data_IF_961193809564
#
_entry.id   IF_961193809564
#
_cell.length_a   1.000
_cell.length_b   1.000
_cell.length_c   1.000
_cell.angle_alpha   90.00
_cell.angle_beta   90.00
_cell.angle_gamma   90.00
#
_symmetry.space_group_name_H-M   'P 1'
#
loop_
_entity.id
_entity.type
_entity.pdbx_description
1 polymer ?
#
# COMPACT_ATOMS: atom_id res chain seq x y z
N UNK A 1 -14.75 36.84 -4.83
CA UNK A 1 -15.04 35.83 -6.04
C UNK A 1 -13.73 35.10 -6.61
N UNK A 2 -14.13 33.62 -7.08
CA UNK A 2 -13.40 32.87 -6.70
C UNK A 2 -12.86 33.11 -8.39
N UNK A 3 -11.98 32.61 -9.13
CA UNK A 3 -11.49 32.28 -10.00
C UNK A 3 -11.89 31.13 -10.89
N UNK A 4 -13.05 31.07 -12.13
CA UNK A 4 -13.72 30.24 -12.65
C UNK A 4 -12.21 29.24 -13.54
N UNK A 5 -12.22 28.53 -13.00
CA UNK A 5 -10.81 27.25 -14.30
C UNK A 5 -11.30 26.67 -14.69
N UNK A 6 -12.66 25.97 -14.56
CA UNK A 6 -13.55 25.41 -15.77
C UNK A 6 -14.96 26.18 -16.23
N UNK A 7 -15.19 26.40 -17.02
CA UNK A 7 -16.29 26.97 -17.54
C UNK A 7 -16.91 26.30 -18.86
N UNK A 8 -18.31 25.68 -18.75
CA UNK A 8 -19.27 25.10 -19.88
C UNK A 8 -18.31 23.65 -20.57
N UNK A 9 -17.78 23.27 -19.73
CA UNK A 9 -17.49 21.71 -20.00
C UNK A 9 -18.51 20.64 -20.09
N UNK A 10 -18.90 20.06 -21.11
CA UNK A 10 -19.95 19.69 -21.26
C UNK A 10 -19.45 18.39 -22.33
N UNK A 11 -19.30 16.97 -21.54
CA UNK A 11 -18.71 15.88 -22.52
C UNK A 11 -19.43 14.39 -21.73
N UNK A 12 -19.16 13.55 -23.07
CA UNK A 12 -19.27 12.43 -22.27
C UNK A 12 -18.24 10.91 -22.86
N UNK A 13 -18.08 10.43 -21.64
CA UNK A 13 -16.93 9.09 -21.75
C UNK A 13 -17.97 8.14 -21.81
N UNK A 14 -17.65 7.02 -22.74
CA UNK A 14 -17.90 5.65 -23.17
C UNK A 14 -16.82 4.91 -22.25
N UNK A 15 -17.21 3.44 -21.64
CA UNK A 15 -16.48 2.44 -21.20
C UNK A 15 -16.42 1.62 -22.02
N UNK A 16 -15.27 0.51 -21.83
CA UNK A 16 -14.04 1.62 -21.29
C UNK A 16 -13.26 2.65 -22.26
N UNK A 17 -12.85 3.19 -21.57
CA UNK A 17 -12.07 4.41 -22.63
C UNK A 17 -10.78 4.75 -21.84
N UNK A 18 -9.58 5.60 -22.58
CA UNK A 18 -8.64 5.55 -21.93
C UNK A 18 -8.59 7.04 -22.48
N UNK A 19 -8.63 8.17 -21.37
CA UNK A 19 -8.60 9.79 -21.75
C UNK A 19 -7.46 10.36 -21.17
N UNK A 20 -6.82 11.19 -21.95
CA UNK A 20 -6.20 12.37 -21.19
C UNK A 20 -6.41 13.70 -21.81
N UNK A 21 -6.20 14.27 -20.54
CA UNK A 21 -7.06 15.41 -20.00
C UNK A 21 -5.58 16.49 -20.45
N UNK A 22 -5.53 17.16 -21.38
CA UNK A 22 -4.18 18.22 -21.99
C UNK A 22 -4.34 19.44 -21.83
N UNK A 23 -3.45 20.25 -21.24
CA UNK A 23 -3.38 22.23 -21.67
C UNK A 23 -2.28 22.56 -20.90
N UNK A 24 -2.71 23.74 -20.98
CA UNK A 24 -1.48 24.65 -20.45
C UNK A 24 -1.27 24.39 -18.82
N UNK A 25 -0.29 25.16 -18.24
CA UNK A 25 -0.66 25.04 -16.84
C UNK A 25 -1.40 25.89 -16.73
N UNK A 26 -2.14 26.03 -15.05
CA UNK A 26 -3.03 27.08 -14.64
C UNK A 26 -4.21 26.03 -15.09
N UNK A 27 -4.42 25.77 -16.28
CA UNK A 27 -5.50 25.48 -16.94
C UNK A 27 -6.71 24.47 -16.01
N UNK A 28 -7.30 24.47 -15.34
CA UNK A 28 -7.60 23.80 -14.23
C UNK A 28 -8.07 22.29 -14.82
N UNK A 29 -7.11 21.68 -15.55
CA UNK A 29 -7.13 20.66 -15.70
C UNK A 29 -7.09 19.36 -14.64
N UNK A 30 -6.22 19.52 -13.29
CA UNK A 30 -6.06 18.81 -12.19
C UNK A 30 -6.92 19.09 -11.36
N UNK A 31 -8.23 20.51 -11.08
CA UNK A 31 -9.47 20.65 -10.61
C UNK A 31 -10.18 19.79 -10.84
N UNK A 32 -10.28 19.45 -12.53
CA UNK A 32 -11.56 18.83 -13.31
C UNK A 32 -11.00 17.12 -13.03
N UNK A 33 -9.94 16.55 -12.76
CA UNK A 33 -9.37 15.55 -12.18
C UNK A 33 -9.81 15.30 -10.89
N UNK A 34 -10.07 15.72 -9.62
CA UNK A 34 -10.18 16.23 -8.51
C UNK A 34 -11.56 16.29 -8.55
N UNK A 35 -12.72 16.90 -9.29
CA UNK A 35 -14.09 16.68 -9.48
C UNK A 35 -14.32 15.31 -10.09
N UNK A 36 -13.78 14.78 -11.19
CA UNK A 36 -14.17 13.45 -11.30
C UNK A 36 -14.25 12.57 -11.00
N UNK A 37 -12.90 12.73 -9.87
CA UNK A 37 -12.64 11.95 -8.71
C UNK A 37 -13.46 12.11 -7.33
N UNK A 38 -14.23 12.96 -7.31
CA UNK A 38 -15.13 13.28 -6.24
C UNK A 38 -14.27 13.99 -5.14
N UNK A 39 -13.37 14.45 -5.22
CA UNK A 39 -12.19 15.04 -4.36
C UNK A 39 -12.72 16.45 -3.91
N UNK A 40 -13.13 17.25 -5.27
CA UNK A 40 -14.01 18.41 -4.93
C UNK A 40 -15.47 18.56 -5.40
N UNK A 41 -16.59 18.94 -4.84
CA UNK A 41 -17.56 19.40 -5.43
C UNK A 41 -17.33 20.69 -6.27
N UNK A 42 -18.28 20.17 -7.85
CA UNK A 42 -18.12 21.23 -8.69
C UNK A 42 -19.00 22.27 -8.46
N UNK A 43 -18.82 24.07 -8.84
CA UNK A 43 -19.96 25.11 -8.28
C UNK A 43 -20.81 24.62 -9.17
N UNK A 44 -20.52 24.44 -10.26
CA UNK A 44 -21.93 24.35 -10.78
C UNK A 44 -22.20 23.04 -12.16
N UNK A 45 -23.14 22.53 -12.76
CA UNK A 45 -23.65 21.41 -13.61
C UNK A 45 -23.38 20.24 -13.41
N UNK A 46 -23.80 19.21 -13.77
CA UNK A 46 -23.56 17.83 -12.87
C UNK A 46 -22.27 16.29 -13.51
N UNK A 47 -22.58 15.97 -12.97
CA UNK A 47 -21.73 14.53 -13.03
C UNK A 47 -22.49 13.32 -13.08
N UNK A 48 -22.42 12.41 -14.16
CA UNK A 48 -23.27 11.46 -14.09
C UNK A 48 -22.71 10.43 -14.30
N UNK A 49 -22.56 9.12 -13.42
CA UNK A 49 -22.15 7.95 -13.89
C UNK A 49 -23.09 6.73 -13.93
N UNK A 50 -23.40 6.36 -15.40
CA UNK A 50 -24.72 5.20 -15.90
C UNK A 50 -26.01 6.29 -15.62
N UNK A 51 -26.29 7.08 -15.58
CA UNK A 51 -27.43 7.93 -15.19
C UNK A 51 -27.78 8.57 -13.72
N UNK A 52 -26.96 7.75 -12.59
CA UNK A 52 -27.00 8.63 -11.21
C UNK A 52 -26.11 9.73 -11.29
N UNK A 53 -26.61 10.70 -10.27
CA UNK A 53 -24.97 11.90 -10.38
C UNK A 53 -24.18 11.17 -9.34
N UNK A 54 -23.20 11.48 -9.61
CA UNK A 54 -22.15 11.05 -8.68
C UNK A 54 -21.84 11.81 -7.62
N UNK A 55 -22.52 12.79 -7.20
CA UNK A 55 -22.52 13.25 -6.11
C UNK A 55 -23.49 12.95 -4.94
N UNK A 56 -24.60 12.21 -5.61
CA UNK A 56 -25.84 11.88 -4.77
C UNK A 56 -25.57 10.44 -4.42
N UNK A 57 -24.11 9.50 -4.90
CA UNK A 57 -24.18 8.45 -4.73
C UNK A 57 -23.77 8.28 -3.37
N UNK A 58 -23.75 7.34 -2.40
CA UNK A 58 -22.89 7.19 -1.04
C UNK A 58 -21.59 6.59 -1.23
N UNK A 59 -20.81 7.20 -0.71
CA UNK A 59 -19.16 7.00 -0.23
C UNK A 59 -18.40 5.71 -0.23
N UNK A 60 -19.25 5.03 0.09
CA UNK A 60 -19.05 3.38 0.42
C UNK A 60 -19.17 2.44 -1.52
N UNK A 61 -19.84 3.21 -2.01
CA UNK A 61 -20.26 2.88 -3.64
C UNK A 61 -18.91 3.74 -4.05
N UNK A 62 -18.82 4.84 -4.55
CA UNK A 62 -17.69 5.61 -4.89
C UNK A 62 -16.27 5.12 -4.41
N UNK A 63 -16.20 4.95 -4.09
CA UNK A 63 -14.70 4.78 -2.95
C UNK A 63 -14.39 3.09 -3.32
N UNK A 64 -15.21 2.63 -3.98
CA UNK A 64 -15.06 0.94 -4.60
C UNK A 64 -14.70 1.33 -6.05
N UNK A 65 -15.40 2.05 -6.82
CA UNK A 65 -15.22 2.35 -7.98
C UNK A 65 -14.56 3.25 -8.70
N UNK A 66 -13.71 4.63 -7.73
CA UNK A 66 -13.23 5.30 -8.25
C UNK A 66 -11.66 5.48 -7.57
N UNK A 67 -11.09 5.18 -8.14
CA UNK A 67 -9.53 5.59 -7.51
C UNK A 67 -9.04 6.54 -8.08
N UNK A 68 -8.54 7.23 -7.34
CA UNK A 68 -7.25 8.39 -7.62
C UNK A 68 -6.06 8.22 -7.23
N UNK A 69 -5.24 8.58 -7.87
CA UNK A 69 -3.37 8.71 -7.95
C UNK A 69 -3.08 9.93 -8.05
N UNK A 70 -2.75 10.80 -6.88
CA UNK A 70 -2.22 12.15 -7.30
C UNK A 70 -0.99 12.53 -7.11
N UNK A 71 0.08 13.32 -7.59
CA UNK A 71 1.29 14.02 -7.24
C UNK A 71 1.71 13.77 -5.69
N UNK A 72 1.05 13.73 -4.99
CA UNK A 72 0.94 13.79 -3.50
C UNK A 72 0.34 12.91 -2.93
N UNK A 73 1.39 11.54 -2.84
CA UNK A 73 0.62 10.05 -2.14
C UNK A 73 1.00 10.48 -0.74
N UNK A 74 0.03 10.08 -0.15
CA UNK A 74 0.20 10.18 1.71
C UNK A 74 0.58 8.48 2.04
N UNK A 75 1.57 8.19 2.94
CA UNK A 75 2.20 6.33 3.16
C UNK A 75 1.61 6.67 4.68
N UNK A 76 0.96 6.03 5.05
CA UNK A 76 0.59 5.12 6.31
C UNK A 76 1.95 4.75 6.95
N UNK A 77 2.19 5.79 7.91
CA UNK A 77 3.87 4.73 9.10
C UNK A 77 3.13 2.90 9.77
N UNK A 78 3.36 2.53 8.20
CA UNK A 78 2.85 0.76 8.83
C UNK A 78 3.88 0.10 7.42
N UNK A 79 3.56 -1.11 7.00
CA UNK A 79 4.48 -1.74 6.23
C UNK A 79 3.83 -0.87 4.58
N UNK A 80 4.98 -1.96 3.41
CA UNK A 80 4.37 -1.49 2.45
C UNK A 80 3.04 -2.28 1.95
N UNK A 81 3.35 -3.30 2.57
CA UNK A 81 2.01 -4.49 2.27
C UNK A 81 0.47 -3.63 2.76
N UNK A 82 0.56 -3.12 4.54
CA UNK A 82 -0.20 -2.28 4.71
C UNK A 82 -1.24 -1.44 4.27
N UNK A 83 0.02 -0.56 3.41
CA UNK A 83 -0.47 0.62 2.96
C UNK A 83 -0.91 0.32 1.45
N UNK A 84 -0.58 -1.24 0.72
CA UNK A 84 -1.11 -1.46 -0.62
C UNK A 84 -2.29 -1.88 -0.26
N UNK A 85 -2.57 -2.64 0.69
CA UNK A 85 -3.99 -3.79 1.07
C UNK A 85 -5.12 -2.27 1.71
N UNK A 86 -4.84 -1.38 2.05
CA UNK A 86 -5.39 -0.24 2.83
C UNK A 86 -6.88 0.04 2.39
N UNK A 87 -6.74 0.06 0.66
CA UNK A 87 -8.19 0.20 0.00
C UNK A 87 -8.88 -0.87 -0.20
N UNK A 88 -8.46 -1.80 0.41
CA UNK A 88 -9.15 -2.95 0.57
C UNK A 88 -9.79 -3.30 2.29
N UNK A 89 -9.53 -2.32 3.02
CA UNK A 89 -9.79 -2.63 3.77
C UNK A 89 -11.00 -1.61 4.53
N UNK A 90 -12.18 -2.16 4.22
CA UNK A 90 -13.51 -0.98 4.01
C UNK A 90 -14.46 -1.85 5.58
N UNK A 91 -14.37 -3.03 5.83
CA UNK A 91 -15.25 -3.49 7.28
C UNK A 91 -14.17 -4.86 7.53
N UNK A 92 -15.15 -5.18 8.99
CA UNK A 92 -14.26 -6.44 9.46
C UNK A 92 -15.12 -7.68 8.12
N UNK A 93 -14.12 -8.54 8.12
CA UNK A 93 -14.16 -9.69 6.88
C UNK A 93 -14.48 -10.95 7.86
N UNK A 94 -13.58 -11.09 8.62
CA UNK A 94 -13.51 -12.40 9.71
C UNK A 94 -13.06 -12.13 10.58
N UNK A 95 -13.78 -12.49 11.93
CA UNK A 95 -13.46 -12.08 13.27
C UNK A 95 -12.15 -12.42 13.28
N UNK A 96 -11.60 -11.70 14.76
CA UNK A 96 -10.12 -11.90 15.14
C UNK A 96 -10.05 -13.39 15.79
N UNK A 97 -9.42 -14.05 16.22
CA UNK A 97 -9.06 -14.90 16.51
C UNK A 97 -8.52 -14.66 18.53
N UNK A 98 -9.55 -15.14 19.14
CA UNK A 98 -8.74 -14.39 20.63
C UNK A 98 -8.60 -15.85 21.81
N UNK A 99 -8.14 -15.28 22.52
CA UNK A 99 -8.05 -16.12 23.63
C UNK A 99 -9.15 -15.47 25.01
N UNK A 100 -9.66 -16.25 25.90
CA UNK A 100 -10.47 -16.11 26.96
C UNK A 100 -10.58 -14.52 27.37
N UNK A 101 -9.43 -14.03 27.61
CA UNK A 101 -8.77 -13.16 28.15
C UNK A 101 -8.92 -11.68 26.95
N UNK A 102 -8.82 -12.23 25.81
CA UNK A 102 -8.91 -11.32 25.00
C UNK A 102 -10.19 -11.34 24.16
N UNK A 103 -11.07 -12.15 24.69
CA UNK A 103 -12.48 -12.19 24.02
C UNK A 103 -13.41 -11.03 25.07
N UNK A 104 -12.57 -11.60 27.07
CA UNK A 104 -13.88 -10.93 27.48
C UNK A 104 -13.43 -9.57 27.53
N UNK A 105 -12.28 -8.76 27.05
CA UNK A 105 -11.58 -7.57 26.88
C UNK A 105 -12.31 -6.93 25.73
N UNK A 106 -12.69 -7.37 24.67
CA UNK A 106 -13.52 -7.24 23.16
C UNK A 106 -15.39 -6.62 23.70
N UNK A 107 -15.41 -7.91 24.23
CA UNK A 107 -16.73 -7.81 24.54
C UNK A 107 -16.92 -6.43 25.60
N UNK A 108 -15.92 -6.29 26.67
CA UNK A 108 -16.55 -5.01 27.17
C UNK A 108 -16.37 -4.00 26.57
N UNK A 109 -15.00 -3.56 25.41
CA UNK A 109 -15.12 -2.68 24.82
C UNK A 109 -16.55 -2.23 23.93
N UNK A 110 -16.61 -3.53 23.42
CA UNK A 110 -17.94 -3.76 22.26
C UNK A 110 -19.05 -3.11 23.32
N UNK A 111 -19.50 -3.90 24.10
CA UNK A 111 -20.54 -2.96 25.05
C UNK A 111 -20.39 -1.47 25.35
N UNK A 112 -19.14 -0.95 25.98
CA UNK A 112 -19.47 0.51 26.29
C UNK A 112 -19.67 0.83 24.52
N UNK A 113 -18.92 0.85 23.63
CA UNK A 113 -19.39 1.62 22.35
C UNK A 113 -20.33 1.48 21.82
N UNK A 114 -21.55 0.43 22.08
CA UNK A 114 -22.90 0.69 21.84
C UNK A 114 -23.52 1.45 22.84
N UNK A 115 -23.31 1.40 23.86
CA UNK A 115 -23.69 2.34 25.03
C UNK A 115 -23.13 4.02 24.59
N UNK A 116 -22.18 4.22 24.26
CA UNK A 116 -21.65 5.57 24.09
C UNK A 116 -22.02 6.08 22.28
N UNK A 117 -22.93 5.11 21.72
CA UNK A 117 -23.19 5.16 20.28
C UNK A 117 -21.75 4.97 19.27
N UNK A 118 -21.01 4.76 19.72
CA UNK A 118 -19.61 4.66 18.70
C UNK A 118 -19.83 3.05 18.25
N UNK A 119 -18.92 3.63 17.27
CA UNK A 119 -19.16 2.02 16.15
C UNK A 119 -18.50 1.09 16.86
N UNK A 120 -18.50 -0.06 16.84
CA UNK A 120 -18.56 -1.25 18.07
C UNK A 120 -17.50 -2.34 16.68
N UNK A 121 -16.87 -1.68 15.81
CA UNK A 121 -15.88 -2.64 15.09
C UNK A 121 -15.13 -3.12 15.45
N UNK A 122 -13.99 -4.58 15.72
CA UNK A 122 -13.38 -5.01 16.03
C UNK A 122 -12.21 -4.26 15.01
N UNK A 123 -11.05 -4.03 15.79
CA UNK A 123 -9.77 -2.97 14.63
C UNK A 123 -9.27 -4.20 14.97
N UNK A 124 -8.87 -5.32 15.44
CA UNK A 124 -8.08 -6.46 15.45
C UNK A 124 -8.57 -7.76 14.17
N UNK A 125 -10.14 -7.67 14.05
CA UNK A 125 -10.50 -8.37 12.60
C UNK A 125 -9.38 -8.32 11.36
N UNK A 126 -10.03 -9.60 10.78
CA UNK A 126 -9.19 -9.60 9.44
C UNK A 126 -10.45 -8.50 8.59
N UNK A 127 -9.70 -7.26 7.78
CA UNK A 127 -10.62 -6.28 7.24
C UNK A 127 -10.12 -6.43 5.63
N UNK A 128 -9.13 -7.41 4.93
CA UNK A 128 -8.69 -7.48 3.93
C UNK A 128 -10.03 -8.39 3.25
N UNK A 129 -10.97 -7.37 2.11
CA UNK A 129 -11.93 -8.01 1.60
C UNK A 129 -10.85 -8.53 0.43
N UNK A 130 -11.06 -10.24 0.40
CA UNK A 130 -10.72 -10.95 -0.69
C UNK A 130 -11.29 -10.92 -1.82
N UNK A 131 -12.44 -11.01 -1.78
CA UNK A 131 -13.41 -10.90 -3.15
C UNK A 131 -13.39 -9.71 -3.86
N UNK A 132 -13.34 -8.34 -3.40
CA UNK A 132 -12.80 -7.26 -4.18
C UNK A 132 -11.42 -7.20 -4.38
N UNK A 133 -10.80 -8.26 -4.33
CA UNK A 133 -9.76 -8.10 -4.61
C UNK A 133 -9.49 -8.92 -6.24
N UNK A 134 -10.35 -9.68 -5.76
CA UNK A 134 -10.79 -11.13 -7.39
C UNK A 134 -9.97 -12.14 -6.90
N UNK A 135 -9.49 -12.14 -5.17
CA UNK A 135 -8.56 -13.36 -4.61
C UNK A 135 -9.33 -14.39 -3.95
N UNK A 136 -8.61 -15.54 -3.97
CA UNK A 136 -9.61 -17.41 -3.93
C UNK A 136 -8.98 -17.29 -2.20
N UNK A 137 -7.69 -16.64 -1.46
CA UNK A 137 -7.21 -17.20 -0.36
C UNK A 137 -6.05 -16.09 -0.14
N UNK A 138 -5.38 -15.82 0.87
CA UNK A 138 -4.77 -15.27 0.96
C UNK A 138 -3.09 -15.40 0.54
N UNK A 139 -2.96 -16.68 0.05
CA UNK A 139 -1.87 -16.52 -1.23
C UNK A 139 -1.61 -15.98 -2.25
N UNK A 140 -3.33 -16.56 -2.80
CA UNK A 140 -3.35 -15.66 -4.37
C UNK A 140 -3.65 -14.19 -4.01
N UNK A 141 -4.02 -13.66 -3.17
CA UNK A 141 -3.75 -12.23 -2.80
C UNK A 141 -2.15 -11.84 -2.76
N UNK A 142 -1.61 -12.82 -2.12
CA UNK A 142 -0.16 -12.27 -2.19
C UNK A 142 0.45 -12.47 -3.53
N UNK A 143 -0.19 -13.36 -4.79
CA UNK A 143 0.37 -13.51 -5.61
C UNK A 143 0.18 -11.97 -6.59
N UNK A 144 -1.16 -11.66 -6.28
CA UNK A 144 -1.68 -10.56 -7.39
C UNK A 144 -1.07 -8.81 -6.75
N UNK A 145 -0.81 -9.15 -5.44
CA UNK A 145 -0.30 -8.04 -4.96
C UNK A 145 1.12 -8.12 -5.47
N UNK A 146 2.20 -9.45 -5.47
CA UNK A 146 3.07 -8.97 -6.14
C UNK A 146 3.30 -8.56 -7.57
N UNK A 147 1.98 -8.88 -8.30
CA UNK A 147 1.86 -8.68 -10.00
C UNK A 147 1.75 -7.61 -10.02
N UNK A 148 0.83 -6.74 -9.19
CA UNK A 148 0.46 -5.51 -8.82
C UNK A 148 1.92 -4.52 -9.15
N UNK A 149 2.71 -5.13 -7.90
CA UNK A 149 3.80 -4.29 -8.18
C UNK A 149 5.10 -4.18 -9.04
N UNK A 150 4.62 -5.34 -9.49
CA UNK A 150 5.35 -5.62 -11.17
C UNK A 150 4.82 -4.50 -12.60
N UNK A 151 3.49 -4.36 -12.68
CA UNK A 151 3.11 -3.45 -13.30
C UNK A 151 2.94 -2.23 -12.77
N UNK A 152 3.54 -2.01 -12.02
CA UNK A 152 3.57 -0.62 -11.67
C UNK A 152 5.18 -0.09 -11.82
N UNK A 153 6.09 -1.31 -11.95
CA UNK A 153 7.67 -1.34 -11.88
C UNK A 153 8.28 -1.01 -10.81
N UNK A 154 7.44 -1.06 -9.69
CA UNK A 154 8.59 -1.42 -8.23
C UNK A 154 8.90 -2.77 -7.47
N UNK A 155 8.68 -3.72 -8.12
CA UNK A 155 9.46 -5.23 -7.77
C UNK A 155 10.90 -5.12 -7.52
N UNK A 156 11.65 -4.62 -8.36
CA UNK A 156 12.86 -4.49 -7.93
C UNK A 156 13.22 -3.09 -6.67
N UNK A 157 12.58 -2.32 -6.83
CA UNK A 157 12.60 -1.16 -5.56
C UNK A 157 12.08 -1.76 -4.15
N UNK A 158 11.17 -2.70 -3.90
CA UNK A 158 10.59 -3.53 -2.76
C UNK A 158 11.77 -4.16 -2.83
N UNK A 159 12.64 -5.18 -3.62
CA UNK A 159 13.02 -6.18 -3.56
C UNK A 159 14.47 -5.60 -2.99
N UNK A 160 14.88 -4.34 -3.32
CA UNK A 160 15.85 -3.94 -2.69
C UNK A 160 15.85 -3.34 -0.82
N UNK A 161 14.83 -2.43 -0.55
CA UNK A 161 13.91 -2.49 0.66
C UNK A 161 14.11 -3.76 0.85
N UNK A 162 13.71 -4.77 0.80
CA UNK A 162 13.93 -6.12 1.62
C UNK A 162 15.25 -6.58 2.26
N UNK A 163 16.32 -6.05 0.80
CA UNK A 163 17.55 -6.82 1.15
C UNK A 163 17.99 -6.31 1.98
N UNK A 164 17.49 -4.51 2.15
CA UNK A 164 18.17 -3.90 3.57
C UNK A 164 17.01 -3.79 4.62
N UNK A 165 16.47 -4.65 5.19
CA UNK A 165 15.80 -4.73 5.84
C UNK A 165 16.54 -5.87 6.82
N UNK A 166 16.30 -5.30 8.16
CA UNK A 166 16.85 -5.93 9.96
C UNK A 166 15.80 -7.36 9.74
N UNK A 167 16.02 -8.67 9.98
CA UNK A 167 15.40 -10.02 10.33
C UNK A 167 15.69 -9.97 11.89
N UNK A 168 14.31 -10.33 11.92
CA UNK A 168 14.44 -10.16 13.72
C UNK A 168 14.58 -12.48 13.88
N UNK A 169 15.60 -12.56 14.20
CA UNK A 169 15.67 -13.65 14.24
C UNK A 169 15.03 -14.89 14.76
N UNK A 170 14.12 -14.63 15.87
CA UNK A 170 12.93 -15.17 16.80
C UNK A 170 11.86 -15.25 16.01
N UNK A 171 11.54 -14.07 15.21
CA UNK A 171 10.02 -14.14 14.56
C UNK A 171 10.57 -15.01 13.13
N UNK A 172 11.56 -15.33 12.26
CA UNK A 172 11.88 -15.57 11.41
C UNK A 172 12.99 -16.82 11.07
N UNK A 173 12.40 -17.46 12.10
CA UNK A 173 13.80 -18.66 11.93
C UNK A 173 14.27 -19.06 10.91
N UNK A 174 13.28 -19.42 10.19
CA UNK A 174 13.61 -20.55 8.99
C UNK A 174 14.41 -19.58 7.54
N UNK A 175 13.66 -18.62 7.77
CA UNK A 175 14.58 -17.34 6.75
C UNK A 175 16.02 -16.82 6.77
N UNK A 176 16.11 -16.54 8.65
CA UNK A 176 17.51 -16.63 9.51
C UNK A 176 18.23 -17.79 9.09
N UNK A 177 18.15 -18.90 9.30
CA UNK A 177 19.06 -19.84 8.98
C UNK A 177 18.96 -20.05 7.32
N UNK A 178 18.25 -20.06 6.30
CA UNK A 178 18.82 -19.84 5.04
C UNK A 178 19.32 -18.59 4.15
N UNK A 179 19.42 -17.67 5.32
CA UNK A 179 20.41 -16.62 5.22
C UNK A 179 21.95 -16.70 5.50
N UNK A 180 21.86 -17.43 6.80
CA UNK A 180 23.00 -18.12 6.79
C UNK A 180 23.64 -18.76 5.94
N UNK A 181 22.93 -19.91 5.79
CA UNK A 181 23.57 -21.03 4.97
C UNK A 181 24.16 -20.40 4.02
N UNK A 182 22.96 -19.83 3.26
CA UNK A 182 23.45 -18.77 1.66
C UNK A 182 24.76 -18.38 1.95
N UNK A 183 25.57 -17.40 3.17
CA UNK A 183 26.26 -16.56 3.26
C UNK A 183 27.43 -17.50 3.22
N UNK A 184 27.38 -18.75 3.88
CA UNK A 184 28.24 -20.02 4.04
C UNK A 184 28.81 -20.34 2.52
N UNK A 185 27.95 -21.04 1.90
CA UNK A 185 27.99 -21.11 0.80
C UNK A 185 29.14 -20.18 0.28
N UNK A 186 28.45 -18.88 -0.05
CA UNK A 186 29.14 -18.01 -0.57
C UNK A 186 30.32 -17.96 -0.49
N UNK A 187 30.90 -17.81 0.84
CA UNK A 187 31.92 -17.55 1.16
C UNK A 187 33.09 -18.39 0.77
N UNK A 188 32.61 -20.15 0.92
CA UNK A 188 33.32 -21.13 0.10
C UNK A 188 33.33 -21.05 -0.92
N UNK A 189 32.63 -20.53 -1.85
CA UNK A 189 32.69 -20.35 -3.46
C UNK A 189 33.67 -18.97 -3.52
N UNK A 190 33.62 -18.15 -2.65
CA UNK A 190 34.59 -17.11 -2.96
C UNK A 190 36.29 -17.10 -1.96
N UNK A 191 36.24 -18.35 -1.87
CA UNK A 191 37.97 -19.11 -1.50
C UNK A 191 38.54 -19.27 -2.05
N UNK A 192 38.30 -19.04 -3.33
CA UNK A 192 38.80 -18.74 -4.80
C UNK A 192 40.09 -17.73 -5.39
N UNK A 193 41.36 -18.66 -5.37
CA UNK A 193 42.34 -17.22 -5.35
C UNK A 193 41.83 -16.45 -6.30
N UNK A 194 41.09 -15.89 -7.62
CA UNK A 194 40.46 -15.14 -8.07
C UNK A 194 39.88 -14.38 -7.80
N UNK A 195 38.71 -14.82 -7.03
CA UNK A 195 37.02 -14.07 -6.12
C UNK A 195 37.60 -13.14 -4.86
N UNK A 196 39.01 -13.85 -4.67
CA UNK A 196 39.62 -13.18 -3.03
C UNK A 196 39.76 -11.86 -3.36
N UNK A 197 40.35 -11.68 -4.51
CA UNK A 197 40.55 -9.92 -4.71
C UNK A 197 39.66 -9.06 -5.65
N UNK A 198 38.08 -9.76 -6.30
CA UNK A 198 37.01 -9.25 -6.49
C UNK A 198 35.88 -9.07 -5.14
N UNK A 199 35.99 -9.48 -4.09
CA UNK A 199 35.03 -9.40 -2.90
C UNK A 199 35.96 -9.32 -1.59
N UNK A 200 35.74 -8.65 -1.30
CA UNK A 200 35.96 -8.02 0.11
C UNK A 200 35.13 -8.53 1.34
N UNK A 201 34.96 -9.83 2.00
CA UNK A 201 34.06 -10.01 3.10
C UNK A 201 34.28 -9.04 4.04
N UNK A 202 32.51 -9.15 4.55
CA UNK A 202 32.53 -7.37 5.74
C UNK A 202 32.96 -8.58 6.95
N UNK A 203 34.46 -7.55 7.69
CA UNK A 203 34.74 -7.97 9.03
C UNK A 203 34.44 -6.37 9.98
N UNK A 204 33.60 -6.85 10.93
CA UNK A 204 33.59 -6.29 12.16
C UNK A 204 34.75 -5.56 13.01
N UNK A 205 36.09 -6.01 12.74
CA UNK A 205 36.88 -5.33 13.39
C UNK A 205 37.84 -4.43 12.17
N UNK A 206 37.16 -4.23 10.59
CA UNK A 206 37.85 -3.10 10.08
C UNK A 206 36.89 -2.13 9.48
N UNK A 207 37.55 -0.90 9.38
CA UNK A 207 36.40 -0.09 8.62
C UNK A 207 36.11 -0.46 6.34
N UNK A 208 35.16 -0.21 6.59
CA UNK A 208 34.42 -0.84 5.18
C UNK A 208 34.88 -0.16 4.67
N UNK A 209 35.03 0.28 3.47
CA UNK A 209 35.80 1.34 2.18
C UNK A 209 34.07 1.49 1.57
N UNK A 210 33.77 0.20 1.34
CA UNK A 210 32.33 0.66 0.61
C UNK A 210 31.31 0.79 1.60
N UNK A 211 31.32 1.44 2.70
CA UNK A 211 30.08 1.70 3.45
C UNK A 211 30.17 3.23 3.88
N UNK A 212 29.28 3.82 3.82
CA UNK A 212 29.37 5.09 4.48
C UNK A 212 30.10 5.36 6.19
N UNK A 213 30.22 6.39 6.07
CA UNK A 213 30.41 6.65 7.80
C UNK A 213 29.68 6.14 8.76
N UNK A 214 28.34 6.26 8.39
CA UNK A 214 27.08 6.14 9.23
C UNK A 214 26.95 4.80 9.40
N UNK A 215 26.89 4.07 7.95
CA UNK A 215 27.09 3.09 8.17
C UNK A 215 27.91 1.98 9.09
N UNK A 216 29.30 2.82 8.80
CA UNK A 216 30.49 1.99 9.80
C UNK A 216 30.60 2.52 11.06
N UNK A 217 29.67 3.04 11.69
CA UNK A 217 29.75 3.47 12.97
C UNK A 217 27.91 3.02 13.66
N UNK A 218 27.17 2.80 12.75
CA UNK A 218 26.56 2.38 13.53
C UNK A 218 26.27 0.26 13.37
N UNK A 219 26.71 -0.06 12.30
CA UNK A 219 27.36 -1.87 12.45
C UNK A 219 28.70 -2.27 12.55
#
# INVERSE_FOLDING_TARGET
EGVKLIESASFTLEQPSRVVITGPGGSGKGQLAHVLARILPPSGGSIKISNHSLFDLPESVTGRQIGYAGSESFMFNASVRENILYGLQRRPMRDADYDDEQAAEFLRQKTEAERSGNRNHDINADWIDLDAAGATDREDMNRKLLKALDIVEMSNDIFQMGLQRQVDPNVRKRLTAGVLEARERLREELEGPMLKTMVELFDGDKYNRNASLAENLLF
#
